data_IF_415996657906
#
_entry.id   IF_415996657906
#
_cell.length_a   1.000
_cell.length_b   1.000
_cell.length_c   1.000
_cell.angle_alpha   90.00
_cell.angle_beta   90.00
_cell.angle_gamma   90.00
#
_symmetry.space_group_name_H-M   'P 1'
#
loop_
_entity.id
_entity.type
_entity.pdbx_description
1 polymer ?
#
# COMPACT_ATOMS: atom_id res chain seq x y z
N UNK A 1 28.67 -13.41 12.97
CA UNK A 1 27.28 -12.49 13.75
C UNK A 1 25.93 -13.43 12.99
N UNK A 2 25.22 -13.59 13.73
CA UNK A 2 24.08 -14.84 12.87
C UNK A 2 22.95 -13.73 13.34
N UNK A 3 22.12 -13.36 12.92
CA UNK A 3 20.86 -13.22 13.00
C UNK A 3 20.28 -13.96 13.95
N UNK A 4 19.11 -13.60 15.44
CA UNK A 4 18.59 -14.29 16.18
C UNK A 4 17.26 -14.93 15.35
N UNK A 5 16.89 -15.98 15.69
CA UNK A 5 15.59 -16.76 15.09
C UNK A 5 14.66 -16.24 15.20
N UNK A 6 14.42 -15.19 16.26
CA UNK A 6 13.10 -14.41 16.84
C UNK A 6 13.30 -12.85 15.81
N UNK A 7 14.30 -12.55 15.48
CA UNK A 7 14.14 -11.80 14.18
C UNK A 7 14.36 -12.33 13.06
N UNK A 8 14.01 -13.45 12.03
CA UNK A 8 14.22 -13.85 11.26
C UNK A 8 12.78 -13.79 10.92
N UNK A 9 12.48 -13.00 10.04
CA UNK A 9 11.29 -12.45 9.71
C UNK A 9 10.78 -13.76 8.55
N UNK A 10 9.56 -14.52 9.66
CA UNK A 10 8.71 -15.27 9.60
C UNK A 10 8.70 -15.46 8.15
N UNK A 11 7.72 -16.67 7.21
CA UNK A 11 6.81 -16.95 6.33
C UNK A 11 5.23 -15.73 5.94
N UNK A 12 5.56 -15.01 6.86
CA UNK A 12 4.72 -13.81 6.96
C UNK A 12 4.75 -12.43 5.89
N UNK A 13 6.05 -12.13 5.73
CA UNK A 13 6.26 -11.00 4.95
C UNK A 13 5.22 -10.51 4.33
N UNK A 14 4.51 -11.33 3.71
CA UNK A 14 3.40 -10.95 2.77
C UNK A 14 2.08 -10.67 3.03
N UNK A 15 2.23 -11.02 4.66
CA UNK A 15 0.98 -10.94 5.31
C UNK A 15 0.96 -9.58 6.57
N UNK A 16 2.27 -8.96 6.73
CA UNK A 16 1.89 -7.82 7.37
C UNK A 16 1.57 -6.51 6.80
N UNK A 17 0.56 -5.70 7.56
CA UNK A 17 0.31 -4.79 6.69
C UNK A 17 1.01 -3.73 6.20
N UNK A 18 0.80 -3.30 5.20
CA UNK A 18 2.31 -2.44 4.36
C UNK A 18 1.26 -0.88 4.62
N UNK A 19 2.37 -0.19 5.26
CA UNK A 19 1.75 0.93 5.24
C UNK A 19 2.28 2.00 3.98
N UNK A 20 2.78 1.79 3.17
CA UNK A 20 2.92 2.13 2.20
C UNK A 20 2.60 1.55 0.29
N UNK A 21 1.69 2.06 -0.17
CA UNK A 21 1.13 1.34 -1.11
C UNK A 21 1.61 1.70 -2.10
N UNK A 22 1.44 1.51 -3.44
CA UNK A 22 2.13 1.36 -4.66
C UNK A 22 1.35 2.39 -5.47
N UNK A 23 1.52 3.15 -6.55
CA UNK A 23 0.44 4.02 -7.25
C UNK A 23 -0.65 3.61 -7.49
N UNK A 24 -0.63 2.18 -7.92
CA UNK A 24 -1.60 1.68 -8.78
C UNK A 24 -2.53 0.94 -7.69
N UNK A 25 -1.87 0.65 -6.44
CA UNK A 25 -3.18 -0.10 -5.62
C UNK A 25 -3.60 1.50 -4.69
N UNK A 26 -3.25 2.70 -4.99
CA UNK A 26 -3.98 4.05 -5.13
C UNK A 26 -4.94 4.40 -5.43
N UNK A 27 -4.49 4.43 -6.44
CA UNK A 27 -5.51 4.45 -7.90
C UNK A 27 -6.66 3.77 -7.71
N UNK A 28 -6.54 2.50 -7.49
CA UNK A 28 -7.76 1.42 -7.22
C UNK A 28 -8.75 1.62 -6.12
N UNK A 29 -7.87 2.38 -5.17
CA UNK A 29 -9.06 2.51 -3.98
C UNK A 29 -9.41 4.11 -4.14
N UNK A 30 -8.83 5.10 -4.90
CA UNK A 30 -9.51 6.48 -4.94
C UNK A 30 -10.72 6.23 -6.41
N UNK A 31 -10.11 5.42 -7.17
CA UNK A 31 -11.68 4.94 -7.71
C UNK A 31 -12.40 4.16 -7.30
N UNK A 32 -12.33 3.03 -6.31
CA UNK A 32 -13.14 2.76 -5.33
C UNK A 32 -14.33 3.11 -4.75
N UNK A 33 -13.81 4.67 -3.96
CA UNK A 33 -14.07 5.85 -3.31
C UNK A 33 -14.49 6.82 -4.32
N UNK A 34 -14.47 6.81 -5.41
CA UNK A 34 -14.98 7.77 -6.97
C UNK A 34 -14.55 9.21 -6.77
N UNK A 35 -13.07 9.20 -5.84
CA UNK A 35 -12.50 10.95 -5.61
C UNK A 35 -11.55 10.33 -6.94
N UNK A 36 -11.48 9.87 -7.85
CA UNK A 36 -10.27 9.75 -8.94
C UNK A 36 -11.25 8.67 -10.53
N UNK A 37 -11.02 10.09 -11.08
CA UNK A 37 -11.26 9.59 -12.77
C UNK A 37 -9.95 9.66 -13.07
N UNK A 38 -10.27 8.81 -14.88
CA UNK A 38 -9.14 8.71 -15.42
C UNK A 38 -8.78 9.85 -16.31
N UNK A 39 -9.64 10.94 -16.51
CA UNK A 39 -9.45 12.18 -16.98
C UNK A 39 -8.29 12.79 -15.81
N UNK A 40 -8.59 12.96 -14.78
CA UNK A 40 -7.66 13.39 -13.21
C UNK A 40 -6.36 13.26 -13.16
N UNK A 41 -6.07 12.68 -14.32
CA UNK A 41 -4.16 12.49 -14.84
C UNK A 41 -3.60 11.35 -13.35
N UNK A 42 -2.51 11.18 -13.50
CA UNK A 42 -1.67 9.89 -12.75
C UNK A 42 -0.75 11.04 -11.77
N UNK A 43 -0.61 12.23 -11.63
CA UNK A 43 -0.19 13.19 -10.49
C UNK A 43 -0.83 13.16 -9.48
N UNK A 44 -0.61 14.48 -8.36
CA UNK A 44 -1.27 15.37 -7.96
C UNK A 44 -2.54 14.41 -6.26
N UNK A 45 -2.28 12.93 -7.09
CA UNK A 45 -3.31 11.86 -6.01
C UNK A 45 -3.68 12.45 -4.66
N UNK A 46 -5.00 12.24 -4.36
CA UNK A 46 -5.22 12.52 -3.00
C UNK A 46 -5.04 11.75 -2.07
N UNK A 47 -4.68 12.48 -0.66
CA UNK A 47 -3.90 11.20 0.48
C UNK A 47 -5.21 9.88 0.48
N UNK A 48 -4.69 8.91 0.40
CA UNK A 48 -4.99 7.37 0.85
C UNK A 48 -4.65 7.12 1.80
N UNK A 49 -5.58 6.24 2.72
CA UNK A 49 -5.24 5.87 3.81
C UNK A 49 -5.43 4.16 3.65
N UNK A 50 -4.02 3.33 3.74
CA UNK A 50 -4.94 2.08 3.72
C UNK A 50 -5.52 1.62 4.64
N UNK A 51 -6.85 0.68 4.34
CA UNK A 51 -7.09 0.21 5.49
C UNK A 51 -6.74 -0.62 6.50
N UNK A 52 -7.43 -0.68 7.35
CA UNK A 52 -6.61 -0.84 9.08
C UNK A 52 -6.09 -2.51 8.46
#
# INVERSE_FOLDING_TARGET
>A
MTQHSSLKAGGSRGKQRRNVLKRQERLKILKDEGKWEKENGVYGLPKVKPEK
#
